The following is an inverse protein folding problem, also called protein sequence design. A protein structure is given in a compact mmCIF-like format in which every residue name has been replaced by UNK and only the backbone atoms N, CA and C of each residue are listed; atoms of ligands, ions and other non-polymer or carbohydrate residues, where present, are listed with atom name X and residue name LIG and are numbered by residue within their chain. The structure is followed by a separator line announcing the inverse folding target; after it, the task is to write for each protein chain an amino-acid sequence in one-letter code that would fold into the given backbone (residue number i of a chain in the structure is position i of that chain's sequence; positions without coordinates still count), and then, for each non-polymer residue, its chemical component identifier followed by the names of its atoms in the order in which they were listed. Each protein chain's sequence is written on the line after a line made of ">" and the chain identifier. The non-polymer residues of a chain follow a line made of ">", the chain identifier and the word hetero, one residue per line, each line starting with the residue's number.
data_IF_270513618910
#
_entry.id   IF_270513618910
#
_cell.length_a   1.000
_cell.length_b   1.000
_cell.length_c   1.000
_cell.angle_alpha   90.00
_cell.angle_beta   90.00
_cell.angle_gamma   90.00
#
_symmetry.space_group_name_H-M   'P 1'
#
loop_
_entity.id
_entity.type
_entity.pdbx_description
1 polymer ?
#
# COMPACT_ATOMS: atom_id res chain seq x y z
N UNK A 1 -3.19 -11.20 -12.03
CA UNK A 1 -2.02 -11.12 -11.48
C UNK A 1 -1.77 -9.92 -11.26
N UNK A 2 -1.09 -9.77 -9.94
CA UNK A 2 -0.55 -8.40 -9.63
C UNK A 2 0.89 -7.57 -9.78
N UNK A 3 0.55 -6.01 -10.36
CA UNK A 3 1.57 -5.76 -10.35
C UNK A 3 2.83 -6.09 -11.40
N UNK A 4 2.22 -6.48 -12.44
CA UNK A 4 2.41 -6.31 -13.93
C UNK A 4 3.16 -5.06 -14.92
N UNK A 5 3.05 -3.70 -14.10
CA UNK A 5 3.21 -2.81 -14.13
C UNK A 5 5.00 -2.81 -14.59
N UNK A 6 5.48 -3.65 -13.02
CA UNK A 6 6.74 -3.39 -12.99
C UNK A 6 7.56 -4.13 -13.62
N UNK A 7 7.02 -5.20 -14.99
CA UNK A 7 7.78 -5.02 -16.15
C UNK A 7 7.96 -4.31 -17.18
N UNK A 8 7.44 -2.87 -16.73
CA UNK A 8 7.39 -1.96 -17.89
C UNK A 8 8.92 -1.17 -17.81
N UNK A 9 9.49 -0.55 -18.73
CA UNK A 9 10.62 -0.15 -19.02
C UNK A 9 10.70 0.41 -17.62
N UNK A 10 10.27 1.55 -17.19
CA UNK A 10 10.33 2.42 -16.36
C UNK A 10 9.98 2.71 -15.18
N UNK A 11 9.76 1.36 -14.62
CA UNK A 11 9.94 0.51 -13.29
C UNK A 11 10.49 -0.52 -12.75
N UNK A 12 10.94 -0.89 -14.27
CA UNK A 12 12.37 -1.98 -14.28
C UNK A 12 13.52 -1.32 -14.07
N UNK A 13 14.08 -0.58 -14.62
CA UNK A 13 15.28 -0.01 -15.13
C UNK A 13 15.36 1.38 -13.81
N UNK A 14 14.35 1.48 -13.52
CA UNK A 14 14.39 2.85 -12.19
C UNK A 14 14.48 1.74 -10.67
N UNK A 15 13.79 -0.05 -10.78
CA UNK A 15 14.02 -0.56 -9.94
C UNK A 15 15.58 -0.94 -9.48
N UNK A 16 16.17 -1.83 -10.80
CA UNK A 16 17.50 -2.14 -10.76
C UNK A 16 18.51 -0.86 -10.70
N UNK A 17 18.46 0.21 -10.88
CA UNK A 17 19.35 1.52 -10.75
C UNK A 17 19.08 1.75 -9.25
N UNK A 18 18.24 2.00 -8.89
CA UNK A 18 18.11 2.77 -7.55
C UNK A 18 18.01 1.27 -6.44
N UNK A 19 18.11 0.36 -6.02
CA UNK A 19 18.25 -1.20 -5.84
C UNK A 19 19.40 -0.90 -4.64
N UNK A 20 18.87 -1.26 -3.44
CA UNK A 20 19.62 -1.09 -2.09
C UNK A 20 19.76 -1.74 -1.80
N UNK A 21 18.62 -2.82 -1.86
CA UNK A 21 17.98 -4.29 -1.16
C UNK A 21 17.79 -4.12 0.18
N UNK A 22 17.95 -2.84 0.98
CA UNK A 22 17.72 -2.74 2.41
C UNK A 22 16.38 -1.87 2.13
N UNK A 23 15.90 -0.64 1.44
CA UNK A 23 14.72 -0.15 1.02
C UNK A 23 13.99 -0.26 -0.15
N UNK A 24 13.00 0.25 -0.32
CA UNK A 24 12.44 0.25 -1.70
C UNK A 24 13.39 1.41 -2.55
N UNK A 25 13.45 0.51 -3.99
CA UNK A 25 14.01 1.98 -4.61
C UNK A 25 13.40 2.69 -5.19
N UNK A 26 11.86 3.06 -4.70
CA UNK A 26 11.35 3.57 -5.13
C UNK A 26 11.88 5.13 -4.08
N UNK A 27 12.18 5.31 -3.11
CA UNK A 27 12.67 5.86 -1.97
C UNK A 27 13.84 6.52 -2.01
N UNK A 28 14.56 5.23 -2.93
CA UNK A 28 16.21 5.41 -3.32
C UNK A 28 15.76 6.86 -4.10
N UNK A 29 15.35 7.08 -5.68
CA UNK A 29 15.18 7.69 -6.46
C UNK A 29 14.50 8.73 -6.02
N UNK A 30 13.53 8.80 -4.87
CA UNK A 30 13.17 10.35 -4.21
C UNK A 30 14.62 11.26 -3.59
N UNK A 31 14.98 10.34 -2.95
CA UNK A 31 16.34 11.10 -2.07
C UNK A 31 17.05 11.73 -3.12
N UNK A 32 17.37 10.94 -4.60
CA UNK A 32 18.18 11.17 -5.44
C UNK A 32 18.10 12.42 -5.98
N UNK A 33 16.87 12.93 -7.07
CA UNK A 33 15.87 12.93 -7.77
C UNK A 33 14.71 14.35 -7.45
N UNK A 34 14.38 13.97 -6.09
CA UNK A 34 12.94 14.96 -5.60
C UNK A 34 11.81 14.12 -5.72
N UNK A 35 11.86 12.86 -6.70
CA UNK A 35 10.28 12.30 -6.66
C UNK A 35 10.61 10.62 -7.74
N UNK A 36 10.00 9.78 -7.70
CA UNK A 36 10.13 8.69 -8.50
C UNK A 36 9.07 8.59 -9.76
N UNK A 37 9.75 8.75 -10.63
CA UNK A 37 8.87 8.56 -12.16
C UNK A 37 8.63 6.97 -11.79
N UNK A 38 9.22 5.56 -11.29
CA UNK A 38 8.68 4.43 -11.09
C UNK A 38 7.69 4.53 -10.38
N UNK A 39 7.52 4.85 -9.41
CA UNK A 39 6.24 4.65 -8.38
C UNK A 39 5.17 6.02 -9.07
N UNK A 40 4.95 6.67 -9.53
CA UNK A 40 3.97 7.51 -10.55
C UNK A 40 3.67 6.74 -11.28
N UNK A 41 4.55 6.26 -11.99
CA UNK A 41 4.02 5.15 -13.02
C UNK A 41 3.11 3.94 -12.37
N UNK A 42 3.62 3.47 -11.53
CA UNK A 42 3.35 2.48 -10.66
C UNK A 42 1.84 2.72 -9.85
N UNK A 43 1.89 3.60 -9.21
CA UNK A 43 0.44 4.08 -8.38
C UNK A 43 -0.60 4.07 -9.21
N UNK A 44 -0.79 4.58 -10.11
CA UNK A 44 -1.64 5.05 -11.30
C UNK A 44 -1.93 4.57 -12.18
N UNK A 45 -1.73 2.63 -12.04
CA UNK A 45 -1.93 1.63 -12.65
C UNK A 45 -2.27 0.39 -11.86
N UNK A 46 -2.08 0.57 -10.38
CA UNK A 46 -2.38 -0.29 -9.84
C UNK A 46 -3.36 -0.03 -8.67
N UNK A 47 -4.31 -0.91 -8.76
CA UNK A 47 -5.68 -0.29 -8.08
C UNK A 47 -5.70 -0.14 -6.71
N UNK A 48 -4.99 -1.44 -5.77
CA UNK A 48 -4.50 -1.40 -4.65
C UNK A 48 -3.62 -0.22 -3.72
N UNK A 49 -3.09 0.51 -4.99
CA UNK A 49 -2.53 1.82 -4.16
C UNK A 49 -3.66 2.98 -3.43
N UNK A 50 -3.83 2.93 -2.47
CA UNK A 50 -4.64 4.30 -2.06
C UNK A 50 -4.48 5.50 -3.12
N UNK A 51 -3.61 5.88 -3.54
CA UNK A 51 -3.16 7.38 -4.44
C UNK A 51 -3.80 7.14 -5.85
N UNK A 52 -3.87 5.56 -6.32
CA UNK A 52 -5.12 5.50 -7.56
C UNK A 52 -6.55 5.98 -7.17
N UNK A 53 -6.75 6.33 -5.96
CA UNK A 53 -8.01 6.92 -6.07
C UNK A 53 -8.89 8.49 -5.42
N UNK A 54 -7.19 8.40 -5.87
CA UNK A 54 -7.04 10.50 -5.62
C UNK A 54 -7.72 11.22 -6.57
N UNK A 55 -9.32 11.69 -6.00
CA UNK A 55 -9.41 12.81 -7.37
C UNK A 55 -9.85 14.12 -6.61
N UNK A 56 -10.43 14.98 -7.86
CA UNK A 56 -11.06 16.17 -7.28
C UNK A 56 -12.14 16.25 -6.27
N UNK A 57 -11.86 17.12 -4.99
CA UNK A 57 -12.63 16.97 -4.38
C UNK A 57 -14.06 17.77 -4.78
N UNK A 58 -15.16 17.58 -4.59
CA UNK A 58 -16.49 18.39 -4.73
C UNK A 58 -16.92 19.71 -3.53
N UNK A 59 -15.66 19.14 -2.28
CA UNK A 59 -16.26 19.70 -1.44
C UNK A 59 -15.57 21.01 -1.11
N UNK A 60 -16.15 22.46 -0.57
CA UNK A 60 -14.98 23.46 0.09
C UNK A 60 -14.16 22.99 0.49
N UNK A 61 -13.17 23.79 -0.27
CA UNK A 61 -12.06 23.77 1.36
C UNK A 61 -11.22 22.88 0.85
N UNK A 62 -11.52 21.92 0.30
CA UNK A 62 -10.53 20.63 0.22
C UNK A 62 -10.27 20.20 -1.49
N UNK A 63 -9.24 20.45 -1.93
CA UNK A 63 -8.72 20.69 -3.27
C UNK A 63 -8.79 19.18 -4.00
N UNK A 64 -8.67 18.20 -3.49
CA UNK A 64 -8.46 16.78 -3.61
C UNK A 64 -9.15 15.99 -2.31
N UNK A 65 -9.88 14.57 -2.29
CA UNK A 65 -10.18 13.89 -1.46
C UNK A 65 -9.80 12.21 -2.27
N UNK A 66 -9.78 11.18 -1.40
CA UNK A 66 -9.68 9.78 -1.32
C UNK A 66 -11.13 9.28 -1.76
N UNK A 67 -11.49 8.94 -2.86
CA UNK A 67 -12.79 7.91 -3.00
C UNK A 67 -12.67 6.73 -2.30
N UNK A 68 -13.54 5.93 -2.22
CA UNK A 68 -13.82 4.72 -1.72
C UNK A 68 -13.49 3.97 -2.52
N UNK A 69 -12.41 2.71 -1.96
CA UNK A 69 -12.25 1.62 -2.56
C UNK A 69 -12.73 1.04 -2.87
N UNK A 70 -13.18 -0.30 -3.71
CA UNK A 70 -13.85 -1.40 -3.88
C UNK A 70 -12.69 -2.52 -2.80
N UNK A 71 -13.45 -2.83 -1.76
CA UNK A 71 -13.11 -3.84 -0.88
C UNK A 71 -12.29 -4.62 -1.36
N UNK A 72 -12.00 -5.38 -2.65
CA UNK A 72 -11.20 -6.53 -2.79
C UNK A 72 -9.32 -5.34 -3.08
N UNK A 73 -9.63 -4.72 -3.44
CA UNK A 73 -7.91 -3.40 -3.57
C UNK A 73 -7.43 -3.17 -2.56
N UNK A 74 -8.38 -3.20 -1.17
CA UNK A 74 -8.03 -2.66 0.56
C UNK A 74 -8.12 -4.14 0.82
N UNK A 75 -8.44 -5.31 0.05
CA UNK A 75 -7.45 -6.48 0.96
C UNK A 75 -6.02 -7.03 0.25
N UNK A 76 -6.09 -6.33 -1.16
CA UNK A 76 -4.90 -6.63 -1.94
C UNK A 76 -4.12 -5.64 -1.39
N UNK A 77 -4.29 -4.37 -1.16
CA UNK A 77 -3.38 -3.76 -0.24
C UNK A 77 -2.87 -3.82 1.10
N UNK A 78 -3.40 -4.43 1.65
CA UNK A 78 -3.29 -5.51 3.08
C UNK A 78 -2.06 -6.53 2.66
N UNK A 79 -2.31 -7.42 1.85
CA UNK A 79 -1.49 -8.48 1.53
C UNK A 79 -0.16 -8.26 0.87
N UNK A 80 -0.06 -6.71 0.02
CA UNK A 80 0.86 -6.01 -0.49
C UNK A 80 1.68 -5.88 0.61
N UNK A 81 1.72 -4.99 1.51
CA UNK A 81 1.88 -4.55 2.62
C UNK A 81 2.67 -5.65 2.89
N UNK A 82 2.12 -6.62 3.68
CA UNK A 82 2.59 -7.98 4.48
C UNK A 82 3.42 -8.30 3.79
N UNK A 83 3.51 -8.73 2.27
CA UNK A 83 4.73 -9.21 1.38
C UNK A 83 6.13 -7.62 1.30
N UNK A 84 5.77 -6.99 0.96
CA UNK A 84 6.88 -6.05 1.30
C UNK A 84 7.71 -5.50 2.68
N UNK A 85 6.88 -5.68 3.67
CA UNK A 85 7.48 -6.05 5.31
C UNK A 85 8.07 -7.07 5.16
N UNK A 86 7.95 -8.55 4.78
CA UNK A 86 8.68 -9.30 4.72
C UNK A 86 9.61 -9.49 3.59
N UNK A 87 9.76 -8.81 2.75
CA UNK A 87 10.89 -8.71 2.10
C UNK A 87 12.12 -7.57 2.37
N UNK A 88 11.24 -6.39 3.28
CA UNK A 88 12.45 -5.80 3.76
C UNK A 88 13.05 -6.39 4.96
N UNK A 89 12.50 -6.96 5.94
CA UNK A 89 12.60 -7.27 7.49
C UNK A 89 13.59 -8.63 7.17
N UNK A 90 13.03 -9.86 6.07
CA UNK A 90 13.22 -10.93 6.15
C UNK A 90 13.23 -11.90 7.50
N UNK A 91 13.95 -12.21 7.70
CA UNK A 91 14.18 -12.99 9.01
C UNK A 91 13.85 -12.08 10.49
N UNK A 92 13.52 -10.60 10.30
CA UNK A 92 13.46 -9.82 11.42
C UNK A 92 11.96 -9.39 11.55
N UNK A 93 11.19 -10.03 10.08
CA UNK A 93 9.77 -9.28 9.99
C UNK A 93 9.10 -10.24 11.54
N UNK A 94 7.85 -9.33 11.78
CA UNK A 94 6.49 -9.38 12.44
C UNK A 94 5.70 -8.97 12.08
N UNK A 95 4.06 -9.32 12.42
CA UNK A 95 2.91 -9.31 12.24
C UNK A 95 2.72 -7.95 12.59
N UNK A 96 3.42 -7.33 13.32
CA UNK A 96 3.11 -5.40 13.66
C UNK A 96 3.70 -4.59 12.95
N UNK A 97 4.94 -5.33 11.99
CA UNK A 97 5.14 -4.06 11.00
C UNK A 97 4.83 -3.99 9.86
N UNK A 98 3.28 -4.23 9.29
CA UNK A 98 3.00 -3.56 8.45
C UNK A 98 1.99 -2.30 9.13
N UNK A 99 1.45 -2.55 10.09
CA UNK A 99 0.97 -1.55 10.93
C UNK A 99 1.55 -0.15 11.57
N UNK A 100 2.99 -1.00 12.13
CA UNK A 100 3.72 0.08 12.40
C UNK A 100 4.18 1.38 11.08
N UNK A 101 4.36 0.22 10.38
CA UNK A 101 5.21 1.39 8.44
C UNK A 101 3.42 2.23 8.21
N UNK A 102 2.11 1.69 8.67
CA UNK A 102 1.25 2.73 8.00
C UNK A 102 1.00 3.63 9.61
N UNK A 103 0.94 3.84 10.51
CA UNK A 103 1.03 4.45 11.59
C UNK A 103 1.73 5.48 11.74
N UNK A 104 2.76 5.00 11.05
CA UNK A 104 3.83 6.54 10.63
C UNK A 104 3.26 7.49 9.99
N UNK A 105 2.53 7.46 8.95
CA UNK A 105 2.12 8.09 7.63
C UNK A 105 0.33 8.30 8.51
N UNK A 106 -0.49 7.46 9.09
CA UNK A 106 -1.56 8.21 9.61
C UNK A 106 -2.04 9.23 9.86
N UNK A 107 -3.41 9.87 9.32
CA UNK A 107 -3.77 11.49 9.54
C UNK A 107 -3.04 12.10 8.76
N UNK A 108 -2.06 11.50 7.37
CA UNK A 108 -1.52 12.12 6.63
C UNK A 108 -1.94 11.83 5.13
N UNK A 109 -2.63 10.39 5.26
CA UNK A 109 -3.31 10.04 3.52
C UNK A 109 -4.19 10.80 3.30
N UNK A 110 -4.66 10.54 1.93
CA UNK A 110 -6.44 11.51 1.37
C UNK A 110 -6.80 9.83 1.31
N UNK A 111 -7.22 8.95 2.38
CA UNK A 111 -8.26 7.92 2.07
C UNK A 111 -9.16 8.09 2.00
N UNK A 112 -10.86 7.14 1.57
CA UNK A 112 -11.44 7.38 2.08
C UNK A 112 -12.04 6.55 3.19
N UNK A 113 -12.69 7.34 4.42
CA UNK A 113 -12.81 6.95 5.52
C UNK A 113 -13.14 5.48 6.01
N UNK A 114 -14.10 5.06 5.01
CA UNK A 114 -14.26 3.46 4.90
C UNK A 114 -13.69 2.75 4.60
N UNK A 115 -12.86 2.91 3.54
CA UNK A 115 -11.40 2.08 3.11
C UNK A 115 -10.24 2.17 4.28
N UNK A 116 -9.87 3.32 4.76
CA UNK A 116 -8.76 3.40 5.94
C UNK A 116 -9.36 2.29 7.00
N UNK A 117 -10.88 2.58 7.93
CA UNK A 117 -11.56 1.49 8.86
C UNK A 117 -10.64 0.17 8.33
N UNK A 118 -11.28 -0.30 7.39
CA UNK A 118 -11.00 -1.84 6.67
C UNK A 118 -9.93 -1.90 6.56
N UNK A 119 -9.14 -1.00 6.20
CA UNK A 119 -7.56 -1.25 6.13
C UNK A 119 -7.24 -1.36 7.43
N UNK A 120 -6.84 -0.64 8.60
CA UNK A 120 -6.51 -0.35 9.96
C UNK A 120 -7.16 -1.72 11.24
N UNK A 121 -8.62 -2.01 10.50
CA UNK A 121 -9.18 -3.46 10.94
C UNK A 121 -7.90 -4.56 10.56
N UNK A 122 -8.14 -5.12 9.56
CA UNK A 122 -7.33 -5.45 8.68
C UNK A 122 -5.35 -5.59 9.65
N UNK A 123 -4.92 -4.70 9.87
CA UNK A 123 -3.44 -4.75 10.15
C UNK A 123 -3.52 -4.31 11.56
N UNK A 124 -4.78 -4.28 12.36
CA UNK A 124 -4.58 -4.35 13.64
C UNK A 124 -4.86 -5.88 13.73
N UNK A 125 -5.94 -6.49 13.15
CA UNK A 125 -6.17 -8.11 13.25
C UNK A 125 -4.61 -8.92 13.42
N UNK A 126 -4.12 -8.68 12.11
CA UNK A 126 -2.33 -8.89 12.13
C UNK A 126 -1.71 -9.05 12.87
N UNK A 127 -1.94 -7.71 13.86
CA UNK A 127 -0.90 -7.09 14.51
C UNK A 127 -1.27 -8.01 16.17
N UNK A 128 -2.25 -8.36 16.16
CA UNK A 128 -2.92 -8.61 17.56
C UNK A 128 -2.95 -10.46 17.19
N UNK A 129 -3.42 -10.88 16.07
CA UNK A 129 -3.75 -12.25 16.01
C UNK A 129 -3.05 -13.36 15.09
N UNK A 130 -2.43 -12.13 13.89
CA UNK A 130 -1.42 -13.17 13.06
C UNK A 130 -2.06 -13.52 11.64
N UNK A 131 -1.03 -14.04 11.38
CA UNK A 131 -1.79 -14.44 9.58
C UNK A 131 -2.79 -14.82 8.76
N UNK A 132 -2.59 -15.96 10.02
CA UNK A 132 -3.95 -16.95 9.98
C UNK A 132 -5.29 -16.45 10.06
N UNK A 133 -5.60 -15.72 10.96
CA UNK A 133 -6.43 -14.92 11.07
C UNK A 133 -6.85 -14.11 10.43
N UNK A 134 -5.85 -12.91 9.84
CA UNK A 134 -6.41 -11.88 9.28
C UNK A 134 -6.58 -12.17 7.77
N UNK A 135 -6.26 -13.53 7.19
CA UNK A 135 -6.19 -13.66 5.94
C UNK A 135 -7.61 -14.85 6.02
N UNK A 136 -7.95 -15.53 7.14
CA UNK A 136 -9.46 -16.30 7.37
C UNK A 136 -10.31 -14.82 7.33
N UNK A 137 -10.33 -13.94 8.31
CA UNK A 137 -11.04 -12.69 8.40
C UNK A 137 -11.48 -11.86 7.08
N UNK A 138 -10.36 -11.85 6.16
CA UNK A 138 -10.49 -11.18 5.03
C UNK A 138 -11.14 -12.19 3.56
N UNK A 139 -11.00 -13.26 4.07
CA UNK A 139 -11.73 -14.83 2.49
C UNK A 139 -13.05 -14.56 3.54
N UNK A 140 -13.58 -14.39 4.49
CA UNK A 140 -14.87 -15.21 4.94
C UNK A 140 -15.52 -13.97 5.54
N UNK A 141 -15.35 -12.86 6.00
CA UNK A 141 -16.34 -11.78 6.21
C UNK A 141 -16.13 -10.28 5.39
N UNK A 142 -14.69 -10.66 4.90
CA UNK A 142 -14.48 -9.29 4.04
C UNK A 142 -14.95 -9.42 2.61
N UNK A 143 -14.98 -10.57 1.97
CA UNK A 143 -14.87 -10.93 0.24
C UNK A 143 -16.01 -11.63 -0.19
N UNK A 144 -16.48 -11.99 1.29
CA UNK A 144 -17.89 -13.15 0.76
C UNK A 144 -19.29 -12.23 0.95
N UNK A 145 -19.35 -11.07 0.93
CA UNK A 145 -20.22 -9.59 0.61
C UNK A 145 -20.65 -9.56 -0.43
#
# INVERSE_FOLDING_TARGET
>A
MHDLSKLSPIEFWSGAKYYQGTQSPNNAQRKAVGYSAAWLHHKGRNKHHLEYWIDYSTREGAPLEGMKMPTKYVVEMVCDRIAASKTYKGKAYKDSDPWDYYAHGRGHYLIHPESEKLLEECLIKLRDEGEDAVFSYMKHNVLKK
#
